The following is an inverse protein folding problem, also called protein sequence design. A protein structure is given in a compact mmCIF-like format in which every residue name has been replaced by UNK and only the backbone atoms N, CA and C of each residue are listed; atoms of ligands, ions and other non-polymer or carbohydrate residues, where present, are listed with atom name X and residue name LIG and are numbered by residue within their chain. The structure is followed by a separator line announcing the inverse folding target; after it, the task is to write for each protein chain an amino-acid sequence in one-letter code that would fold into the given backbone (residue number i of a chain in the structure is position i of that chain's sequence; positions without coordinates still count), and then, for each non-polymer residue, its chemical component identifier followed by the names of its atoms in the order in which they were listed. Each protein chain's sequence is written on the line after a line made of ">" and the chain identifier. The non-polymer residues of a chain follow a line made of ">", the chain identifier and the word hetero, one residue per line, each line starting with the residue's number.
data_IF_218079661993
#
_entry.id   IF_218079661993
#
_cell.length_a   1.000
_cell.length_b   1.000
_cell.length_c   1.000
_cell.angle_alpha   90.00
_cell.angle_beta   90.00
_cell.angle_gamma   90.00
#
_symmetry.space_group_name_H-M   'P 1'
#
loop_
_entity.id
_entity.type
_entity.pdbx_description
1 polymer ?
#
# COMPACT_ATOMS: atom_id res chain seq x y z
N UNK A 1 -15.09 -13.93 -55.18
CA UNK A 1 -15.46 -13.13 -53.09
C UNK A 1 -14.76 -13.96 -52.22
N UNK A 2 -13.90 -13.64 -52.03
CA UNK A 2 -13.11 -14.48 -50.31
C UNK A 2 -13.66 -13.94 -49.29
N UNK A 3 -14.19 -14.84 -48.30
CA UNK A 3 -14.68 -14.93 -47.26
C UNK A 3 -13.43 -14.74 -46.76
N UNK A 4 -12.61 -13.63 -45.82
CA UNK A 4 -12.05 -13.82 -45.01
C UNK A 4 -11.97 -14.41 -43.85
N UNK A 5 -11.29 -14.94 -42.75
CA UNK A 5 -11.45 -15.26 -41.52
C UNK A 5 -11.96 -14.37 -40.15
N UNK A 6 -13.28 -14.34 -39.98
CA UNK A 6 -13.82 -13.59 -38.90
C UNK A 6 -13.20 -13.42 -38.39
N UNK A 7 -12.64 -11.84 -37.42
CA UNK A 7 -11.91 -11.81 -36.73
C UNK A 7 -12.64 -12.20 -34.99
N UNK A 8 -11.09 -13.03 -34.69
CA UNK A 8 -11.40 -13.56 -32.87
C UNK A 8 -11.68 -12.45 -32.08
N UNK A 9 -12.31 -12.79 -30.95
CA UNK A 9 -12.97 -12.35 -30.25
C UNK A 9 -11.30 -11.97 -29.09
N UNK A 10 -11.08 -10.62 -29.20
CA UNK A 10 -10.11 -10.02 -27.81
C UNK A 10 -10.62 -10.33 -26.86
N UNK A 11 -9.32 -11.39 -26.60
CA UNK A 11 -9.50 -11.78 -25.05
C UNK A 11 -9.53 -10.69 -24.26
N UNK A 12 -10.26 -10.81 -23.18
CA UNK A 12 -10.59 -9.91 -21.98
C UNK A 12 -9.46 -9.62 -21.11
N UNK A 13 -8.62 -8.29 -21.47
CA UNK A 13 -7.51 -8.31 -20.57
C UNK A 13 -7.59 -8.55 -19.14
N UNK A 14 -7.56 -8.75 -18.34
CA UNK A 14 -7.69 -8.72 -16.73
C UNK A 14 -7.06 -7.52 -16.33
N UNK A 15 -7.95 -6.82 -15.82
CA UNK A 15 -8.15 -5.15 -15.22
C UNK A 15 -7.02 -5.42 -13.75
N UNK A 16 -6.80 -6.82 -13.34
CA UNK A 16 -6.38 -7.04 -12.36
C UNK A 16 -4.97 -7.68 -12.79
N UNK A 17 -3.75 -7.02 -11.42
CA UNK A 17 -2.36 -7.94 -11.45
C UNK A 17 -3.07 -8.65 -9.63
N UNK A 18 -2.48 -10.08 -10.06
CA UNK A 18 -2.45 -10.85 -9.53
C UNK A 18 -1.76 -10.37 -7.99
N UNK A 19 -1.66 -9.73 -7.01
CA UNK A 19 -1.15 -9.52 -6.07
C UNK A 19 -0.46 -10.39 -5.37
N UNK A 20 -0.93 -11.57 -5.14
CA UNK A 20 -0.28 -12.36 -4.07
C UNK A 20 -0.49 -13.68 -4.82
N UNK A 21 0.06 -14.67 -4.92
CA UNK A 21 0.02 -16.13 -6.06
C UNK A 21 -0.91 -17.23 -4.37
N UNK A 22 -0.59 -16.88 -3.09
CA UNK A 22 -0.69 -17.94 -2.15
C UNK A 22 -2.08 -17.23 -1.45
N UNK A 23 -3.05 -17.59 -1.32
CA UNK A 23 -4.54 -16.77 -0.76
C UNK A 23 -4.56 -17.44 0.53
N UNK A 24 -3.97 -18.97 1.04
CA UNK A 24 -4.09 -19.31 2.39
C UNK A 24 -3.80 -18.83 3.61
N UNK A 25 -2.25 -18.82 3.04
CA UNK A 25 -1.53 -17.18 4.06
C UNK A 25 -2.22 -16.57 4.85
N UNK A 26 -1.47 -16.50 6.07
CA UNK A 26 -2.34 -15.49 7.02
C UNK A 26 -1.55 -14.88 7.67
N UNK A 27 -0.47 -14.03 7.95
CA UNK A 27 0.40 -13.83 8.79
C UNK A 27 0.32 -12.94 9.91
N UNK A 28 -0.41 -12.08 10.11
CA UNK A 28 -0.92 -10.74 10.65
C UNK A 28 -2.45 -10.63 11.02
N UNK A 29 -3.43 -11.63 10.36
CA UNK A 29 -4.66 -11.27 10.04
C UNK A 29 -5.59 -11.06 12.14
N UNK A 30 -4.53 -11.52 12.96
CA UNK A 30 -5.27 -11.70 14.41
C UNK A 30 -4.56 -10.57 14.82
N UNK A 31 -3.72 -9.84 14.87
CA UNK A 31 -3.07 -8.59 15.40
C UNK A 31 -4.00 -7.62 15.57
N UNK A 32 -3.66 -7.11 16.56
CA UNK A 32 -4.54 -5.73 17.19
C UNK A 32 -4.12 -4.27 17.06
N UNK A 33 -4.35 -4.01 16.09
CA UNK A 33 -3.43 -2.23 16.02
C UNK A 33 -4.61 -1.21 16.17
N UNK A 34 -4.04 -0.25 16.92
CA UNK A 34 -5.23 0.68 17.28
C UNK A 34 -4.53 2.00 16.34
N UNK A 35 -5.77 3.22 15.56
CA UNK A 35 -5.77 3.97 14.88
C UNK A 35 -4.85 5.29 15.31
N UNK A 36 -3.94 5.51 14.94
CA UNK A 36 -3.03 6.47 15.66
C UNK A 36 -3.36 8.13 14.76
N UNK A 37 -3.59 9.45 15.18
CA UNK A 37 -3.79 10.58 14.56
C UNK A 37 -2.16 11.05 14.35
N UNK A 38 -1.70 11.67 13.31
CA UNK A 38 -0.75 11.85 12.48
C UNK A 38 -0.44 13.55 13.47
N UNK A 39 0.63 13.66 13.51
CA UNK A 39 1.20 15.41 13.25
C UNK A 39 1.77 15.71 12.30
N UNK A 40 1.55 16.71 11.75
CA UNK A 40 2.55 16.85 10.59
C UNK A 40 2.49 16.07 9.11
N UNK A 41 3.63 16.25 8.90
CA UNK A 41 3.71 15.20 7.63
C UNK A 41 4.41 14.17 7.50
N UNK A 42 3.60 13.52 8.98
CA UNK A 42 4.53 11.79 9.73
C UNK A 42 3.58 11.07 8.94
N UNK A 43 2.89 10.37 8.14
CA UNK A 43 2.59 9.67 7.53
C UNK A 43 3.11 8.43 8.21
N UNK A 44 3.96 7.76 7.60
CA UNK A 44 5.26 7.21 7.29
C UNK A 44 5.56 6.10 9.16
N UNK A 45 5.70 7.20 10.01
CA UNK A 45 5.98 7.44 11.37
C UNK A 45 4.78 7.17 11.72
N UNK A 46 3.99 7.71 11.67
CA UNK A 46 2.63 6.56 12.58
C UNK A 46 2.72 5.64 12.15
N UNK A 47 2.48 5.27 10.89
CA UNK A 47 2.12 3.43 10.28
C UNK A 47 2.88 2.83 10.80
N UNK A 48 4.65 3.22 10.73
CA UNK A 48 4.91 2.10 11.56
C UNK A 48 5.25 2.11 13.41
N UNK A 49 4.68 3.05 13.83
CA UNK A 49 4.12 3.10 15.00
C UNK A 49 3.07 2.32 15.13
N UNK A 50 2.08 2.62 14.32
CA UNK A 50 0.63 1.46 14.26
C UNK A 50 1.38 0.17 14.13
N UNK A 51 1.95 -0.17 12.96
CA UNK A 51 2.56 -1.66 13.30
C UNK A 51 3.45 -2.36 14.28
N UNK A 52 3.86 -1.54 15.01
CA UNK A 52 4.87 -2.02 16.02
C UNK A 52 4.30 -1.77 17.80
N UNK A 53 2.97 -1.10 17.82
CA UNK A 53 2.92 -0.98 19.19
C UNK A 53 3.18 0.17 19.56
N UNK A 54 4.39 0.95 18.45
CA UNK A 54 5.28 2.19 19.28
C UNK A 54 4.55 3.37 19.06
N UNK A 55 5.30 4.69 19.89
CA UNK A 55 4.95 5.78 19.48
C UNK A 55 5.80 6.25 18.08
N UNK A 56 4.74 7.37 17.36
CA UNK A 56 5.17 8.18 16.41
C UNK A 56 6.75 8.66 15.99
N UNK A 57 7.04 9.51 17.38
CA UNK A 57 8.47 10.18 17.45
C UNK A 57 9.62 8.88 17.54
N UNK A 58 9.31 7.55 18.12
CA UNK A 58 9.83 6.22 18.09
C UNK A 58 11.14 5.72 16.81
N UNK A 59 9.95 6.92 15.90
CA UNK A 59 10.43 6.60 13.87
C UNK A 59 10.99 8.26 13.35
N UNK A 60 10.48 9.26 13.73
CA UNK A 60 10.66 10.07 12.80
C UNK A 60 12.02 10.71 13.50
N UNK A 61 12.73 10.82 12.28
CA UNK A 61 13.59 11.30 11.63
C UNK A 61 14.90 10.03 11.56
N UNK A 62 14.30 9.25 11.86
CA UNK A 62 15.63 7.90 12.03
C UNK A 62 15.42 7.14 10.97
N UNK A 63 14.39 7.04 10.05
CA UNK A 63 14.71 6.35 8.76
C UNK A 63 14.29 7.17 7.28
N UNK A 64 14.05 6.66 6.39
CA UNK A 64 13.97 7.57 4.67
C UNK A 64 12.77 7.27 4.83
N UNK A 65 11.56 8.65 4.56
CA UNK A 65 10.37 8.74 4.23
C UNK A 65 9.79 8.39 2.89
N UNK A 66 11.13 7.23 2.18
CA UNK A 66 10.53 8.15 0.79
C UNK A 66 11.06 6.17 0.36
N UNK A 67 11.69 5.11 1.39
CA UNK A 67 12.96 4.54 0.60
C UNK A 67 11.80 2.92 1.97
N UNK A 68 11.50 2.21 0.96
CA UNK A 68 10.66 1.21 1.66
C UNK A 68 11.66 -0.07 2.21
N UNK A 69 12.51 0.01 1.32
CA UNK A 69 13.65 -0.90 2.47
C UNK A 69 13.92 -0.19 4.19
N UNK A 70 14.28 0.95 3.71
CA UNK A 70 14.51 1.08 5.38
C UNK A 70 13.49 1.01 6.21
N UNK A 71 12.50 1.59 5.90
CA UNK A 71 10.97 0.87 6.49
C UNK A 71 10.61 -0.80 6.96
N UNK A 72 10.67 -1.58 6.28
CA UNK A 72 11.32 -2.66 6.37
C UNK A 72 12.33 -2.87 7.65
N UNK A 73 13.62 -2.57 7.34
CA UNK A 73 14.65 -2.45 8.27
C UNK A 73 14.74 -2.14 9.94
N UNK A 74 13.48 -1.33 10.05
CA UNK A 74 12.93 -0.92 11.16
C UNK A 74 11.56 -2.09 11.59
N UNK A 75 11.27 -2.46 10.60
CA UNK A 75 10.19 -3.48 11.14
C UNK A 75 10.95 -4.90 11.64
N UNK A 76 12.04 -4.75 11.36
CA UNK A 76 12.66 -6.26 11.26
C UNK A 76 12.62 -6.54 12.93
N UNK A 77 13.25 -5.50 13.92
CA UNK A 77 13.41 -6.05 15.20
C UNK A 77 12.06 -6.44 15.57
N UNK A 78 11.04 -5.96 15.28
CA UNK A 78 9.55 -6.02 15.80
C UNK A 78 9.18 -7.78 15.18
N UNK A 79 9.84 -8.72 14.85
CA UNK A 79 9.39 -9.69 13.42
C UNK A 79 8.57 -9.56 11.81
N UNK A 80 8.84 -8.43 11.92
CA UNK A 80 8.18 -8.15 10.41
C UNK A 80 9.08 -7.73 9.46
N UNK A 81 8.61 -7.46 8.12
CA UNK A 81 9.24 -6.82 7.08
C UNK A 81 8.05 -6.81 6.00
N UNK A 82 8.39 -6.15 5.19
CA UNK A 82 7.45 -5.35 3.88
C UNK A 82 8.28 -6.44 2.69
N UNK A 83 6.78 -7.14 1.80
CA UNK A 83 7.09 -8.02 1.10
C UNK A 83 6.24 -7.25 -0.11
N UNK A 84 6.90 -6.76 -1.54
CA UNK A 84 6.53 -5.68 -2.60
C UNK A 84 5.26 -6.52 -3.25
N UNK A 85 3.94 -6.27 -2.93
CA UNK A 85 2.50 -6.65 -4.31
C UNK A 85 3.32 -6.04 -5.48
N UNK A 86 3.16 -6.85 -6.80
CA UNK A 86 3.02 -6.44 -7.95
C UNK A 86 2.10 -5.60 -8.17
N UNK A 87 2.24 -3.88 -8.66
CA UNK A 87 1.51 -3.32 -8.74
C UNK A 87 1.70 -2.06 -9.73
N UNK A 88 1.08 -1.31 -10.12
CA UNK A 88 1.28 -0.16 -10.78
C UNK A 88 0.69 1.40 -11.08
N UNK A 89 0.42 2.20 -11.89
CA UNK A 89 -0.04 3.81 -11.46
C UNK A 89 -1.60 3.16 -11.26
N UNK A 90 -2.14 1.98 -11.45
CA UNK A 90 -3.47 1.98 -11.62
C UNK A 90 -4.43 2.44 -10.06
N UNK A 91 -5.62 2.93 -9.98
CA UNK A 91 -6.34 3.24 -8.76
C UNK A 91 -6.14 2.52 -7.65
N UNK A 92 -6.63 2.37 -6.15
CA UNK A 92 -6.32 1.48 -5.24
C UNK A 92 -7.43 0.91 -5.88
N UNK A 93 -8.77 1.38 -5.99
CA UNK A 93 -10.02 0.41 -6.27
C UNK A 93 -10.07 -1.05 -7.18
N UNK A 94 -9.20 -0.97 -7.63
CA UNK A 94 -8.43 -1.92 -8.91
C UNK A 94 -8.51 -3.30 -7.82
N UNK A 95 -7.41 -2.71 -7.08
CA UNK A 95 -6.70 -3.61 -6.10
C UNK A 95 -7.54 -4.49 -5.17
N UNK A 96 -8.64 -3.51 -4.73
CA UNK A 96 -9.17 -3.78 -2.90
C UNK A 96 -10.11 -4.73 -3.10
N UNK A 97 -10.87 -5.59 -3.65
CA UNK A 97 -11.44 -6.84 -3.59
C UNK A 97 -10.14 -8.04 -3.43
N UNK A 98 -8.91 -7.53 -4.31
CA UNK A 98 -8.38 -8.92 -4.18
C UNK A 98 -6.97 -9.02 -2.68
N UNK A 99 -7.08 -7.24 -2.25
CA UNK A 99 -6.49 -7.03 -1.14
C UNK A 99 -7.59 -7.63 0.04
N UNK A 100 -8.69 -7.18 0.27
CA UNK A 100 -9.65 -7.70 1.29
C UNK A 100 -9.44 -9.34 0.99
N UNK A 101 -9.85 -10.06 -0.08
CA UNK A 101 -9.72 -11.52 0.10
C UNK A 101 -8.77 -12.25 0.47
N UNK A 102 -7.37 -11.66 -0.08
CA UNK A 102 -6.41 -12.14 0.98
C UNK A 102 -6.48 -12.06 2.72
N UNK A 103 -7.31 -10.87 2.84
CA UNK A 103 -7.86 -10.71 4.47
C UNK A 103 -6.63 -10.78 5.86
N UNK A 104 -5.56 -10.18 5.21
CA UNK A 104 -4.34 -10.23 6.03
C UNK A 104 -3.72 -8.67 5.97
N UNK A 105 -2.55 -8.57 6.56
CA UNK A 105 -2.37 -6.70 7.21
C UNK A 105 -1.11 -6.82 5.86
N UNK A 106 -1.27 -5.18 5.16
CA UNK A 106 -1.18 -4.15 4.42
C UNK A 106 -0.92 -3.24 4.18
N UNK A 107 0.82 -2.33 4.00
CA UNK A 107 0.30 -1.01 3.76
C UNK A 107 0.41 -0.65 2.14
N UNK A 108 -0.81 0.48 2.22
CA UNK A 108 -1.30 1.21 1.06
C UNK A 108 -0.23 2.24 0.72
N UNK A 109 0.17 2.83 -0.25
CA UNK A 109 1.28 4.12 -0.22
C UNK A 109 0.17 4.64 -1.75
N UNK A 110 -0.20 5.69 -1.80
CA UNK A 110 -1.06 6.39 -3.05
C UNK A 110 -0.48 7.65 -3.05
N UNK A 111 -0.54 8.06 -4.37
CA UNK A 111 -0.21 9.68 -4.61
C UNK A 111 -1.59 10.41 -4.29
N UNK A 112 -1.13 11.85 -3.67
CA UNK A 112 -2.34 12.62 -2.81
C UNK A 112 -3.13 13.75 -3.71
N UNK A 113 -2.49 13.18 -5.39
CA UNK A 113 -3.14 14.29 -6.35
C UNK A 113 -3.89 13.44 -6.95
N UNK A 114 -4.85 14.13 -8.03
CA UNK A 114 -5.18 13.20 -8.99
C UNK A 114 -5.20 13.43 -10.52
N UNK A 115 -4.14 14.80 -10.38
CA UNK A 115 -3.50 14.85 -12.14
C UNK A 115 -2.35 13.75 -12.66
N UNK A 116 -2.22 13.02 -13.59
CA UNK A 116 -1.15 12.44 -13.80
C UNK A 116 -0.59 12.82 -14.07
N UNK A 117 -0.07 14.61 -14.88
CA UNK A 117 0.81 15.18 -15.29
C UNK A 117 1.89 15.20 -13.74
N UNK A 118 1.46 15.78 -12.63
CA UNK A 118 2.06 15.83 -11.74
C UNK A 118 2.82 14.65 -11.10
N UNK A 119 1.99 12.97 -11.09
CA UNK A 119 2.68 11.87 -10.81
C UNK A 119 3.91 11.15 -12.00
N UNK A 120 4.06 12.22 -12.91
CA UNK A 120 4.85 11.78 -14.32
C UNK A 120 5.63 12.74 -14.07
N UNK A 121 5.82 14.01 -13.81
CA UNK A 121 6.70 14.72 -13.67
C UNK A 121 8.02 14.97 -13.38
N UNK A 122 8.86 15.65 -13.79
CA UNK A 122 10.34 15.68 -13.21
C UNK A 122 10.27 16.68 -11.62
N UNK A 123 11.76 15.81 -10.73
CA UNK A 123 11.36 16.87 -9.52
C UNK A 123 11.20 18.50 -9.61
N UNK A 124 10.89 19.33 -8.76
CA UNK A 124 11.03 20.38 -8.34
C UNK A 124 12.88 20.80 -7.78
N UNK A 125 13.10 22.20 -7.90
CA UNK A 125 14.45 22.20 -7.45
C UNK A 125 14.56 21.49 -5.73
N UNK A 126 13.71 21.16 -5.52
CA UNK A 126 13.91 20.45 -3.64
C UNK A 126 13.75 18.97 -4.19
N UNK A 127 13.88 18.22 -5.34
CA UNK A 127 13.73 16.62 -5.47
C UNK A 127 12.47 16.48 -5.07
N UNK A 128 11.38 17.45 -5.10
CA UNK A 128 10.08 16.50 -4.66
C UNK A 128 9.17 16.50 -6.07
N UNK A 129 8.48 15.53 -6.17
CA UNK A 129 7.65 15.17 -7.45
C UNK A 129 6.29 15.45 -6.86
N UNK A 130 5.59 14.84 -6.08
CA UNK A 130 3.61 15.28 -5.51
C UNK A 130 3.64 14.18 -4.90
N UNK A 131 2.90 15.04 -4.12
CA UNK A 131 2.54 14.55 -2.57
C UNK A 131 2.22 13.12 -2.52
N UNK A 132 2.19 11.99 -1.22
CA UNK A 132 2.17 10.68 -1.37
C UNK A 132 1.69 10.12 0.12
N UNK A 133 0.77 9.52 0.51
CA UNK A 133 -0.04 8.86 1.69
C UNK A 133 0.37 7.90 1.57
N UNK A 134 0.59 7.35 2.48
CA UNK A 134 0.76 5.74 3.42
C UNK A 134 -0.68 5.84 4.65
N UNK A 135 -1.34 4.43 4.01
CA UNK A 135 -2.32 4.17 5.09
C UNK A 135 -2.03 1.99 5.56
N UNK A 136 -2.38 2.01 6.65
CA UNK A 136 -2.93 0.48 6.70
C UNK A 136 -3.97 -0.08 6.21
N UNK A 137 -3.60 -1.37 5.08
CA UNK A 137 -4.88 -1.91 5.37
C UNK A 137 -4.91 -3.09 6.32
N UNK A 138 -6.12 -3.16 7.11
CA UNK A 138 -6.32 -4.62 7.95
C UNK A 138 -7.51 -5.10 7.54
N UNK A 139 -7.41 -6.64 7.31
CA UNK A 139 -8.33 -7.52 6.54
C UNK A 139 -9.23 -6.52 5.73
N UNK A 140 -10.56 -5.89 6.30
CA UNK A 140 -11.52 -5.13 5.37
C UNK A 140 -11.45 -3.91 6.19
N UNK A 141 -10.31 -3.48 6.45
CA UNK A 141 -10.62 -2.09 7.30
C UNK A 141 -9.33 -1.45 7.13
N UNK A 142 -9.29 0.03 6.51
CA UNK A 142 -8.18 0.62 6.15
C UNK A 142 -8.43 2.01 8.05
N UNK A 143 -7.06 1.83 8.38
CA UNK A 143 -6.48 2.45 9.14
C UNK A 143 -5.99 4.16 8.51
N UNK A 144 -6.49 4.48 8.65
CA UNK A 144 -5.56 6.35 8.15
C UNK A 144 -5.27 7.18 9.31
N UNK A 145 -3.58 7.40 9.14
CA UNK A 145 -3.01 8.07 9.72
C UNK A 145 -3.75 9.61 9.64
N UNK A 146 -3.89 10.40 8.77
CA UNK A 146 -4.39 11.56 8.78
C UNK A 146 -5.98 11.70 9.13
N UNK A 147 -6.54 10.75 9.57
CA UNK A 147 -7.80 10.79 10.44
C UNK A 147 -7.48 10.58 11.91
N UNK A 148 -6.84 9.05 12.12
CA UNK A 148 -6.61 8.39 13.06
C UNK A 148 -8.04 7.88 13.62
N UNK A 149 -8.67 7.19 12.33
CA UNK A 149 -9.70 6.43 12.73
C UNK A 149 -9.73 5.08 11.29
N UNK A 150 -10.57 4.22 12.20
CA UNK A 150 -10.51 3.04 11.22
C UNK A 150 -11.70 2.90 10.01
N UNK A 151 -12.08 2.72 8.95
CA UNK A 151 -12.70 3.10 7.92
C UNK A 151 -12.83 1.84 7.00
N UNK A 152 -14.50 1.62 6.50
CA UNK A 152 -14.27 0.49 5.98
C UNK A 152 -13.75 0.37 4.57
N UNK A 153 -12.47 -0.75 3.77
CA UNK A 153 -11.73 -0.73 3.01
C UNK A 153 -12.41 0.37 1.37
N UNK A 154 -13.81 -0.54 0.98
CA UNK A 154 -14.55 0.12 0.11
C UNK A 154 -15.19 1.40 0.15
N UNK A 155 -14.77 1.65 1.37
CA UNK A 155 -15.51 3.04 1.25
C UNK A 155 -14.67 4.48 1.78
N UNK A 156 -13.50 3.75 2.07
CA UNK A 156 -12.30 4.76 1.66
C UNK A 156 -12.22 5.61 0.81
N UNK A 157 -11.74 6.98 1.37
CA UNK A 157 -11.34 7.85 -0.03
C UNK A 157 -10.00 7.52 -1.18
N UNK A 158 -9.30 6.63 -0.30
CA UNK A 158 -8.08 6.39 -1.11
C UNK A 158 -8.25 5.77 -2.56
N UNK A 159 -9.44 5.15 -2.51
CA UNK A 159 -9.67 3.93 -3.50
C UNK A 159 -9.97 4.96 -4.75
N UNK A 160 -9.93 6.48 -4.93
CA UNK A 160 -10.00 7.10 -6.01
C UNK A 160 -8.24 7.88 -6.66
N UNK A 161 -7.49 7.75 -5.51
CA UNK A 161 -6.02 7.63 -6.13
C UNK A 161 -5.54 6.85 -6.65
N UNK A 162 -4.30 6.78 -7.29
CA UNK A 162 -3.52 6.47 -7.99
C UNK A 162 -2.25 5.52 -7.07
N UNK A 163 -2.09 4.31 -7.43
CA UNK A 163 -1.15 3.87 -6.47
C UNK A 163 0.06 4.06 -6.37
N UNK A 164 1.20 4.27 -5.26
CA UNK A 164 2.41 4.26 -5.57
C UNK A 164 2.96 2.76 -5.20
N UNK A 165 2.33 2.39 -4.22
CA UNK A 165 3.06 1.00 -3.77
C UNK A 165 2.19 0.09 -2.71
N UNK A 166 2.00 -0.83 -2.55
CA UNK A 166 1.67 -1.98 -2.35
C UNK A 166 2.69 -2.94 -1.34
N UNK A 167 2.42 -3.07 -0.20
CA UNK A 167 3.05 -3.93 0.55
C UNK A 167 2.06 -4.89 2.05
N UNK A 168 2.36 -6.09 1.19
CA UNK A 168 2.17 -7.00 2.75
C UNK A 168 3.08 -7.42 3.74
N UNK A 169 2.30 -7.16 4.70
CA UNK A 169 3.14 -7.29 6.48
C UNK A 169 3.71 -8.79 6.32
N UNK A 170 5.23 -9.37 6.45
CA UNK A 170 5.12 -10.33 6.41
C UNK A 170 6.14 -10.98 7.22
N UNK A 171 6.40 -12.40 8.18
CA UNK A 171 7.00 -12.33 9.02
C UNK A 171 8.88 -11.91 8.60
N UNK A 172 9.71 -11.66 9.11
CA UNK A 172 10.52 -11.72 9.27
C UNK A 172 11.69 -12.52 8.50
N UNK A 173 11.47 -14.01 8.56
CA UNK A 173 11.89 -15.01 8.03
C UNK A 173 11.61 -15.45 6.65
N UNK A 174 10.09 -14.58 6.49
CA UNK A 174 9.52 -15.01 5.21
C UNK A 174 10.62 -14.97 4.04
N UNK A 175 10.13 -16.11 2.78
CA UNK A 175 11.12 -15.71 2.33
C UNK A 175 10.75 -14.56 0.69
N UNK A 176 9.44 -14.31 0.77
CA UNK A 176 9.79 -12.71 -0.21
C UNK A 176 9.88 -11.53 1.10
N UNK A 177 10.47 -10.46 0.86
CA UNK A 177 10.92 -9.90 1.11
C UNK A 177 11.46 -8.45 0.69
N UNK A 178 11.39 -7.25 1.19
CA UNK A 178 12.16 -6.49 0.75
C UNK A 178 13.49 -6.66 2.06
#
# INVERSE_FOLDING_TARGET
>A
MSSGPLPQPRAVYDRNTTLWSNMDECFFRNCEIQPILQTGPHCVSTVLAMLTGKKPIDFQGKMNTQDPWSWSQVLHPYGMKLAYCPVDVRKLKFYMNELIAINDLFTLSYYTTLDSNEILGDPDSGGWVTGSHIVILHRNMILDPIFGTTTPALEHHCNEYHTKRIFRVVPSDHVRGL
#
